data_IF_517860355466
#
_entry.id   IF_517860355466
#
_cell.length_a   1.000
_cell.length_b   1.000
_cell.length_c   1.000
_cell.angle_alpha   90.00
_cell.angle_beta   90.00
_cell.angle_gamma   90.00
#
_symmetry.space_group_name_H-M   'P 1'
#
loop_
_entity.id
_entity.type
_entity.pdbx_description
1 polymer ?
#
# COMPACT_ATOMS: atom_id res chain seq x y z
N UNK A 1 19.69 16.85 -5.30
CA UNK A 1 20.17 17.77 -3.76
C UNK A 1 20.75 18.54 -3.80
N UNK A 2 20.86 19.58 -4.65
CA UNK A 2 21.77 20.71 -4.33
C UNK A 2 21.35 21.56 -3.30
N UNK A 3 20.28 22.27 -2.53
CA UNK A 3 19.60 23.21 -2.10
C UNK A 3 19.82 22.69 -0.43
N UNK A 4 20.06 21.21 -0.19
CA UNK A 4 20.55 21.06 1.44
C UNK A 4 21.96 21.24 1.44
N UNK A 5 22.93 20.58 0.67
CA UNK A 5 24.04 20.51 0.39
C UNK A 5 24.08 22.35 0.56
N UNK A 6 23.51 23.26 -0.28
CA UNK A 6 24.23 24.59 -0.29
C UNK A 6 23.78 25.37 1.24
N UNK A 7 23.07 24.71 1.61
CA UNK A 7 22.88 24.89 3.60
C UNK A 7 23.82 24.34 4.21
N UNK A 8 24.09 23.36 4.29
CA UNK A 8 25.23 22.75 4.75
C UNK A 8 26.22 23.64 4.36
N UNK A 9 26.84 23.55 3.26
CA UNK A 9 27.68 24.48 3.31
C UNK A 9 28.29 26.09 3.96
N UNK A 10 26.99 26.79 3.79
CA UNK A 10 26.86 28.01 4.31
C UNK A 10 26.77 27.39 6.19
N UNK A 11 26.86 26.57 6.93
CA UNK A 11 26.94 26.30 7.86
C UNK A 11 28.52 25.16 8.00
N UNK A 12 29.80 25.34 7.61
CA UNK A 12 30.48 24.82 7.41
C UNK A 12 30.37 23.13 7.03
N UNK A 13 29.61 22.83 7.30
CA UNK A 13 29.09 21.31 6.87
C UNK A 13 29.10 20.61 6.02
N UNK A 14 29.31 19.29 5.72
CA UNK A 14 29.17 18.51 4.80
C UNK A 14 28.04 17.04 4.95
N UNK A 15 27.75 16.76 3.34
CA UNK A 15 27.07 15.00 3.42
C UNK A 15 27.69 14.46 4.15
N UNK A 16 26.97 13.52 5.08
CA UNK A 16 27.84 12.13 5.40
C UNK A 16 28.42 11.21 4.67
N UNK A 17 29.13 10.15 4.94
CA UNK A 17 29.78 9.74 3.70
C UNK A 17 28.89 8.32 3.56
N UNK A 18 28.83 8.15 2.06
CA UNK A 18 28.47 6.99 1.87
C UNK A 18 28.27 5.90 2.68
N UNK A 19 27.17 4.92 2.94
CA UNK A 19 27.08 4.32 3.95
C UNK A 19 28.02 3.16 2.94
N UNK A 20 28.89 2.18 4.04
CA UNK A 20 29.31 1.04 3.29
C UNK A 20 28.44 -0.45 2.28
N UNK A 21 29.53 -0.65 0.98
CA UNK A 21 28.15 -2.02 0.39
C UNK A 21 27.36 -2.51 1.14
N UNK A 22 28.03 -3.38 1.99
CA UNK A 22 27.20 -4.11 3.24
C UNK A 22 26.03 -3.54 3.83
N UNK A 23 26.18 -2.27 4.11
CA UNK A 23 24.87 -1.75 4.56
C UNK A 23 23.72 -1.01 3.73
N UNK A 24 24.29 -0.90 2.40
CA UNK A 24 23.56 -0.62 1.43
C UNK A 24 22.85 -1.92 1.03
N UNK A 25 23.39 -2.85 0.70
CA UNK A 25 22.59 -4.18 0.33
C UNK A 25 21.19 -4.48 1.64
N UNK A 26 21.70 -4.71 2.58
CA UNK A 26 21.20 -5.15 4.03
C UNK A 26 19.88 -3.60 3.80
N UNK A 27 20.07 -2.48 3.42
CA UNK A 27 19.09 -1.65 4.01
C UNK A 27 18.05 -1.83 2.29
N UNK A 28 18.50 -1.51 1.12
CA UNK A 28 17.83 -1.98 0.03
C UNK A 28 16.67 -2.83 0.46
N UNK A 29 17.44 -3.98 0.80
CA UNK A 29 16.30 -5.51 1.11
C UNK A 29 15.50 -5.32 1.92
N UNK A 30 15.36 -4.78 3.21
CA UNK A 30 14.53 -4.07 3.82
C UNK A 30 13.98 -3.44 3.91
N UNK A 31 14.29 -2.08 3.08
CA UNK A 31 13.28 -0.66 2.70
C UNK A 31 12.21 -1.50 1.56
N UNK A 32 13.14 -2.10 0.41
CA UNK A 32 11.83 -2.42 -0.27
C UNK A 32 11.14 -4.04 -0.05
N UNK A 33 11.77 -5.10 0.65
CA UNK A 33 10.99 -6.03 0.48
C UNK A 33 10.96 -6.57 1.78
N UNK A 34 11.36 -5.90 3.10
CA UNK A 34 11.07 -6.13 4.12
C UNK A 34 11.64 -7.27 4.88
N UNK A 35 12.50 -8.02 4.03
CA UNK A 35 13.10 -9.47 4.67
C UNK A 35 14.92 -8.93 4.61
N UNK A 36 15.70 -10.15 4.97
CA UNK A 36 16.76 -9.52 4.68
C UNK A 36 17.33 -10.31 3.60
N UNK A 37 18.73 -9.94 2.86
CA UNK A 37 19.33 -10.85 1.71
C UNK A 37 20.24 -11.77 2.44
N UNK A 38 19.86 -12.85 1.72
CA UNK A 38 20.56 -13.97 1.37
C UNK A 38 22.10 -13.72 1.38
N UNK A 39 23.11 -14.48 2.41
CA UNK A 39 24.60 -14.58 2.28
C UNK A 39 25.42 -14.39 0.93
N UNK A 40 24.70 -15.21 0.04
CA UNK A 40 25.37 -15.26 -1.35
C UNK A 40 25.15 -14.53 -2.11
N UNK A 41 23.72 -13.22 -1.88
CA UNK A 41 23.64 -12.24 -2.54
C UNK A 41 24.47 -10.90 -2.08
N UNK A 42 24.91 -11.41 -0.71
CA UNK A 42 25.55 -10.16 -0.34
C UNK A 42 26.87 -10.41 -0.78
N UNK A 43 27.46 -11.29 -1.10
CA UNK A 43 29.12 -11.47 -1.47
C UNK A 43 28.59 -11.27 -3.03
N UNK A 44 28.00 -11.82 -3.76
CA UNK A 44 28.12 -11.32 -4.96
C UNK A 44 27.46 -9.61 -5.28
N UNK A 45 27.06 -8.84 -4.51
CA UNK A 45 27.15 -7.92 -4.76
C UNK A 45 28.33 -6.84 -3.60
N UNK A 46 29.01 -7.63 -2.91
CA UNK A 46 30.38 -7.13 -2.73
C UNK A 46 31.53 -6.77 -4.15
N UNK A 47 31.59 -8.17 -4.05
CA UNK A 47 32.75 -8.23 -5.63
C UNK A 47 32.08 -7.75 -6.90
N UNK A 48 30.90 -7.60 -6.81
CA UNK A 48 30.17 -6.65 -7.93
C UNK A 48 31.58 -5.64 -8.30
N UNK A 49 31.71 -4.94 -9.47
CA UNK A 49 32.44 -4.34 -9.97
C UNK A 49 32.06 -3.22 -11.18
N UNK A 50 30.49 -3.54 -11.17
CA UNK A 50 29.89 -2.96 -12.14
C UNK A 50 29.90 -1.70 -11.48
N UNK A 51 29.81 -0.31 -12.00
CA UNK A 51 29.21 1.07 -11.16
C UNK A 51 27.90 1.06 -10.88
N UNK A 52 27.18 0.50 -12.36
CA UNK A 52 25.48 0.33 -11.99
C UNK A 52 25.19 -0.91 -10.67
N UNK A 53 25.99 -1.51 -10.51
CA UNK A 53 25.49 -2.64 -8.96
C UNK A 53 24.59 -2.41 -8.66
N UNK A 54 24.41 -0.86 -7.99
CA UNK A 54 23.50 -0.37 -7.06
C UNK A 54 22.27 -0.49 -7.61
N UNK A 55 22.36 0.01 -8.80
CA UNK A 55 21.28 0.51 -9.45
C UNK A 55 20.21 -0.77 -9.71
N UNK A 56 20.84 -1.80 -10.86
CA UNK A 56 20.78 -2.78 -11.13
C UNK A 56 20.23 -3.73 -9.48
N UNK A 57 20.87 -3.68 -8.44
CA UNK A 57 20.38 -4.01 -7.18
C UNK A 57 18.79 -3.64 -7.16
N UNK A 58 18.55 -2.36 -6.92
CA UNK A 58 17.79 -1.96 -6.89
C UNK A 58 16.20 -2.19 -7.99
N UNK A 59 16.63 -2.20 -9.08
CA UNK A 59 15.59 -2.64 -10.37
C UNK A 59 15.11 -3.98 -10.24
N UNK A 60 15.98 -4.85 -9.67
CA UNK A 60 15.81 -5.92 -9.37
C UNK A 60 14.43 -6.39 -7.97
N UNK A 61 14.79 -5.70 -7.24
CA UNK A 61 14.13 -5.63 -5.93
C UNK A 61 13.18 -4.79 -6.28
N UNK A 62 13.06 -3.85 -7.25
CA UNK A 62 11.56 -3.24 -7.18
C UNK A 62 10.65 -4.59 -8.15
N UNK A 63 11.31 -4.89 -9.04
CA UNK A 63 10.70 -6.00 -10.06
C UNK A 63 10.30 -7.30 -9.55
N UNK A 64 10.44 -6.86 -8.08
CA UNK A 64 10.51 -8.69 -7.47
C UNK A 64 9.43 -8.50 -6.29
N UNK A 65 8.26 -9.72 -6.51
CA UNK A 65 6.56 -9.35 -6.01
C UNK A 65 6.63 -9.36 -4.46
N UNK A 66 7.75 -9.72 -3.92
CA UNK A 66 7.62 -8.75 -2.59
C UNK A 66 7.72 -7.60 -2.43
N UNK A 67 8.06 -6.57 -2.96
CA UNK A 67 7.86 -5.25 -3.41
C UNK A 67 6.15 -4.87 -2.77
N UNK A 68 5.92 -5.65 -3.90
CA UNK A 68 4.35 -4.90 -3.79
C UNK A 68 3.91 -5.61 -2.43
N UNK A 69 3.81 -6.38 -1.70
CA UNK A 69 3.84 -7.72 -0.69
C UNK A 69 4.43 -6.23 0.86
N UNK A 70 5.44 -6.31 0.96
CA UNK A 70 5.99 -5.16 1.52
C UNK A 70 5.04 -3.47 1.39
N UNK A 71 5.07 -2.87 0.50
CA UNK A 71 4.30 -2.00 0.51
C UNK A 71 2.81 -1.55 0.25
N UNK A 72 2.43 -2.64 0.02
CA UNK A 72 1.18 -3.05 0.59
C UNK A 72 0.45 -3.02 1.65
N UNK A 73 1.26 -3.67 3.13
CA UNK A 73 1.06 -3.59 4.19
C UNK A 73 0.54 -1.78 4.59
N UNK A 74 1.96 -0.82 3.73
CA UNK A 74 1.19 0.58 3.91
C UNK A 74 0.28 0.97 3.78
N UNK A 75 0.00 0.82 2.67
CA UNK A 75 -1.49 1.27 1.92
C UNK A 75 -2.50 0.43 2.78
N UNK A 76 -2.52 -0.67 2.81
CA UNK A 76 -4.05 -1.14 3.97
C UNK A 76 -3.86 -1.17 4.79
N UNK A 77 -2.70 -0.44 6.23
CA UNK A 77 -3.07 0.19 7.01
C UNK A 77 -3.62 1.49 7.40
N UNK A 78 -3.15 2.17 6.59
CA UNK A 78 -4.12 3.84 5.87
C UNK A 78 -5.10 3.39 5.45
N UNK A 79 -5.56 2.30 4.72
CA UNK A 79 -7.05 2.28 4.24
C UNK A 79 -7.66 1.69 5.46
N UNK A 80 -7.41 1.15 6.44
CA UNK A 80 -7.61 0.24 7.46
C UNK A 80 -8.44 -0.95 7.17
N UNK A 81 -7.76 -1.79 6.80
CA UNK A 81 -7.66 -3.00 6.25
C UNK A 81 -7.75 -3.88 6.95
N UNK A 82 -9.00 -4.84 7.49
CA UNK A 82 -8.82 -6.05 8.65
C UNK A 82 -9.64 -6.88 7.79
N UNK A 83 -9.51 -8.34 8.19
CA UNK A 83 -10.02 -9.05 7.88
C UNK A 83 -11.27 -9.61 8.69
N UNK A 84 -11.56 -8.73 9.60
CA UNK A 84 -13.13 -8.70 10.36
C UNK A 84 -13.32 -7.09 10.55
N UNK A 85 -14.79 -6.93 10.89
CA UNK A 85 -15.91 -5.81 11.06
C UNK A 85 -15.52 -5.02 12.15
N UNK A 86 -14.30 -5.57 12.96
CA UNK A 86 -13.57 -4.91 14.07
C UNK A 86 -14.82 -3.48 15.35
N UNK A 87 -16.38 -4.39 15.39
CA UNK A 87 -17.27 -4.32 16.08
C UNK A 87 -17.02 -4.85 17.40
N UNK A 88 -17.64 -4.21 18.58
CA UNK A 88 -17.18 -4.48 20.28
C UNK A 88 -18.21 -5.71 20.73
N UNK A 89 -19.66 -5.45 19.81
CA UNK A 89 -20.19 -6.76 20.07
C UNK A 89 -20.34 -8.25 19.09
N UNK A 90 -19.70 -8.08 18.17
CA UNK A 90 -20.06 -9.24 16.88
C UNK A 90 -18.81 -8.95 16.25
N UNK A 91 -17.12 -9.64 16.17
CA UNK A 91 -16.45 -9.63 15.52
C UNK A 91 -16.38 -10.18 13.86
N UNK A 92 -17.42 -10.03 13.60
CA UNK A 92 -17.80 -11.39 12.02
C UNK A 92 -16.59 -11.01 11.29
N UNK A 93 -16.29 -12.20 10.48
CA UNK A 93 -15.25 -12.33 9.66
C UNK A 93 -15.67 -11.83 8.16
N UNK A 94 -14.75 -11.43 7.72
CA UNK A 94 -15.09 -10.47 6.41
C UNK A 94 -14.16 -11.91 5.51
N UNK A 95 -15.49 -12.79 4.94
CA UNK A 95 -14.93 -14.20 4.19
C UNK A 95 -14.26 -13.75 2.90
N UNK A 96 -14.36 -12.75 2.12
CA UNK A 96 -13.38 -12.02 1.03
C UNK A 96 -12.80 -10.40 0.69
N UNK A 97 -12.52 -10.39 2.18
CA UNK A 97 -11.53 -9.16 2.61
C UNK A 97 -10.18 -9.49 1.90
N UNK A 98 -9.39 -10.39 2.04
CA UNK A 98 -8.48 -10.82 1.60
C UNK A 98 -8.46 -10.35 -0.14
N UNK A 99 -9.20 -10.13 -0.77
CA UNK A 99 -9.12 -10.38 -2.43
C UNK A 99 -8.71 -8.81 -2.20
N UNK A 100 -9.43 -7.80 -1.56
CA UNK A 100 -8.73 -6.20 -2.14
C UNK A 100 -7.30 -6.26 -1.35
N UNK A 101 -7.04 -6.98 -0.40
CA UNK A 101 -5.14 -7.11 -0.12
C UNK A 101 -4.59 -7.87 -1.31
N UNK A 102 -5.05 -8.71 -1.87
CA UNK A 102 -4.36 -9.43 -3.13
C UNK A 102 -4.38 -8.18 -4.46
N UNK A 103 -5.44 -7.15 -4.28
CA UNK A 103 -5.52 -6.75 -5.65
C UNK A 103 -4.77 -5.26 -5.17
N UNK A 104 -4.79 -4.73 -4.02
CA UNK A 104 -3.70 -3.43 -3.89
C UNK A 104 -1.84 -4.16 -4.01
N UNK A 105 -2.17 -5.34 -3.31
CA UNK A 105 -0.57 -6.05 -3.90
C UNK A 105 0.15 -6.29 -5.07
N UNK A 106 -0.98 -6.40 -5.99
CA UNK A 106 -0.94 -6.62 -7.68
C UNK A 106 -0.43 -5.34 -7.88
N UNK A 107 -1.87 -4.42 -7.98
CA UNK A 107 -1.35 -3.01 -8.33
C UNK A 107 -0.22 -2.23 -7.87
N UNK A 108 0.12 -2.66 -7.14
CA UNK A 108 1.81 -1.96 -6.54
C UNK A 108 2.88 -3.03 -7.42
N UNK A 109 2.84 -4.07 -7.64
CA UNK A 109 3.68 -4.80 -8.54
C UNK A 109 3.55 -4.76 -10.12
N UNK A 110 2.53 -4.56 -10.60
CA UNK A 110 2.27 -3.95 -11.98
C UNK A 110 2.70 -2.80 -11.78
N UNK A 111 2.94 -1.38 -10.99
CA UNK A 111 3.21 -0.27 -11.49
C UNK A 111 2.05 0.87 -11.84
N UNK A 112 0.74 -0.10 -11.26
CA UNK A 112 -0.58 0.92 -11.64
C UNK A 112 -0.68 2.36 -11.48
N UNK A 113 -1.08 2.83 -11.89
CA UNK A 113 -0.58 4.49 -12.26
C UNK A 113 -1.58 5.19 -10.90
N UNK A 114 -0.91 5.82 -10.00
CA UNK A 114 -1.67 6.00 -8.74
C UNK A 114 -3.35 6.73 -8.65
N UNK A 115 -3.20 7.78 -9.91
CA UNK A 115 -4.56 8.19 -10.80
C UNK A 115 -5.82 6.69 -10.73
N UNK A 116 -5.04 5.93 -11.90
CA UNK A 116 -6.34 5.02 -11.99
C UNK A 116 -6.28 4.22 -10.56
N UNK A 117 -5.34 3.56 -9.78
CA UNK A 117 -5.26 3.17 -8.88
C UNK A 117 -6.80 3.50 -7.71
N UNK A 118 -6.27 5.05 -7.03
CA UNK A 118 -7.21 5.48 -6.78
C UNK A 118 -8.73 5.54 -7.19
N UNK A 119 -9.24 6.15 -8.23
CA UNK A 119 -10.77 5.82 -8.89
C UNK A 119 -10.95 4.75 -9.03
N UNK A 120 -10.52 2.95 -9.04
CA UNK A 120 -10.92 1.82 -8.68
C UNK A 120 -11.33 1.49 -7.31
N UNK A 121 -10.94 2.41 -6.42
CA UNK A 121 -11.05 2.46 -5.22
C UNK A 121 -12.13 3.24 -4.62
N UNK A 122 -12.48 3.94 -5.35
CA UNK A 122 -13.66 4.98 -5.04
C UNK A 122 -14.79 4.87 -5.98
N UNK A 123 -14.40 4.62 -7.18
CA UNK A 123 -15.57 4.30 -8.13
C UNK A 123 -15.78 3.06 -9.12
N UNK A 124 -14.71 2.43 -9.07
CA UNK A 124 -14.22 0.57 -9.20
C UNK A 124 -15.60 0.17 -10.47
N UNK A 125 -16.87 0.41 -9.93
CA UNK A 125 -18.34 -0.47 -9.94
C UNK A 125 -19.05 0.42 -10.89
N UNK A 126 -18.49 1.59 -11.25
CA UNK A 126 -19.31 2.70 -11.87
C UNK A 126 -18.45 2.83 -13.15
N UNK A 127 -16.87 2.01 -13.00
CA UNK A 127 -15.83 2.62 -14.30
C UNK A 127 -16.43 1.55 -15.36
N UNK A 128 -17.26 -0.13 -14.94
CA UNK A 128 -17.53 -1.46 -15.92
C UNK A 128 -18.72 -1.82 -15.20
N UNK A 129 -19.32 -2.39 -16.83
CA UNK A 129 -20.57 -2.76 -16.54
C UNK A 129 -20.66 -3.99 -16.49
N UNK A 130 -20.66 -4.30 -15.16
CA UNK A 130 -20.52 -5.47 -14.36
C UNK A 130 -22.04 -6.08 -14.33
N UNK A 131 -22.82 -5.49 -14.33
CA UNK A 131 -24.51 -5.80 -14.65
C UNK A 131 -24.62 -6.50 -16.00
N UNK A 132 -23.65 -6.64 -17.12
CA UNK A 132 -23.91 -7.66 -18.24
C UNK A 132 -24.08 -8.79 -17.98
N UNK A 133 -23.28 -9.51 -16.67
CA UNK A 133 -22.99 -10.93 -16.21
C UNK A 133 -21.77 -11.25 -16.55
N UNK A 134 -20.78 -10.56 -17.71
CA UNK A 134 -19.50 -11.07 -18.11
C UNK A 134 -18.75 -10.32 -16.86
N UNK A 135 -17.63 -11.46 -16.28
CA UNK A 135 -17.18 -10.71 -15.17
C UNK A 135 -15.70 -10.74 -16.14
N UNK A 136 -14.96 -9.98 -16.57
CA UNK A 136 -12.93 -9.98 -17.34
C UNK A 136 -12.74 -9.67 -15.50
N UNK A 137 -11.12 -10.02 -16.37
CA UNK A 137 -10.23 -9.48 -15.06
C UNK A 137 -10.72 -7.67 -14.49
N UNK A 138 -10.01 -7.03 -15.68
CA UNK A 138 -10.84 -5.45 -15.39
C UNK A 138 -11.92 -5.24 -14.48
N UNK A 139 -13.56 -6.06 -14.70
CA UNK A 139 -14.69 -5.86 -13.79
C UNK A 139 -14.23 -6.14 -12.68
N UNK A 140 -13.08 -7.41 -12.28
CA UNK A 140 -13.01 -8.03 -11.13
C UNK A 140 -12.45 -7.24 -10.30
N UNK A 141 -11.09 -6.63 -10.92
CA UNK A 141 -10.30 -5.62 -10.31
C UNK A 141 -11.02 -3.94 -10.31
N UNK A 142 -11.91 -3.74 -10.85
CA UNK A 142 -12.75 -2.66 -10.07
C UNK A 142 -13.68 -3.05 -9.37
N UNK A 143 -14.37 -4.15 -9.52
CA UNK A 143 -15.48 -4.45 -8.37
C UNK A 143 -14.52 -4.43 -6.54
N UNK A 144 -13.45 -4.95 -6.73
CA UNK A 144 -12.56 -5.54 -5.45
C UNK A 144 -11.74 -3.99 -5.16
N UNK A 145 -11.73 -3.21 -6.25
CA UNK A 145 -10.06 -2.27 -5.69
C UNK A 145 -11.68 -1.19 -4.66
N UNK A 146 -13.51 -1.49 -4.92
CA UNK A 146 -14.44 -0.51 -4.62
C UNK A 146 -14.76 -0.84 -3.30
N UNK A 147 -14.01 -2.32 -2.84
CA UNK A 147 -13.94 -2.61 -1.45
C UNK A 147 -13.35 -2.00 -0.38
N UNK A 148 -12.07 -1.10 -0.91
CA UNK A 148 -11.45 0.02 -0.08
C UNK A 148 -12.91 1.10 0.95
N UNK A 149 -14.15 1.53 0.15
CA UNK A 149 -14.80 1.89 0.63
C UNK A 149 -15.50 1.03 1.95
N UNK A 150 -14.86 -0.26 2.18
CA UNK A 150 -15.45 -1.22 2.87
C UNK A 150 -15.05 -1.78 3.91
N UNK A 151 -13.58 -0.81 4.28
CA UNK A 151 -12.61 -1.06 4.93
C UNK A 151 -12.80 -0.74 6.47
N UNK A 152 -13.84 0.25 6.32
CA UNK A 152 -14.37 1.16 7.75
C UNK A 152 -14.91 0.06 8.78
N UNK A 153 -14.90 0.35 9.89
CA UNK A 153 -15.75 -0.81 11.39
C UNK A 153 -17.14 -0.77 10.60
N UNK A 154 -17.78 -1.52 10.18
CA UNK A 154 -19.47 -1.70 9.68
C UNK A 154 -20.00 -2.18 10.59
N UNK A 155 -20.67 -1.61 11.78
CA UNK A 155 -21.78 -2.39 12.61
C UNK A 155 -22.91 -2.30 12.35
N UNK A 156 -23.27 -2.14 10.84
CA UNK A 156 -24.60 -2.29 10.04
C UNK A 156 -25.15 -3.83 10.01
N UNK A 157 -24.57 -4.76 10.09
CA UNK A 157 -24.88 -5.76 9.56
C UNK A 157 -25.52 -6.70 11.21
N UNK A 158 -25.37 -5.79 12.39
CA UNK A 158 -26.23 -6.65 13.41
C UNK A 158 -27.32 -6.53 13.90
N UNK A 159 -28.07 -7.52 14.34
CA UNK A 159 -29.78 -6.88 14.54
C UNK A 159 -30.22 -5.65 15.51
N UNK A 160 -28.67 -5.90 16.77
CA UNK A 160 -29.18 -4.20 17.74
C UNK A 160 -28.37 -3.31 17.33
N UNK A 161 -27.74 -2.92 16.26
CA UNK A 161 -27.71 -1.81 15.70
C UNK A 161 -28.08 -1.79 14.20
N UNK A 162 -27.48 -0.86 13.61
CA UNK A 162 -28.23 -0.61 12.02
C UNK A 162 -29.14 0.46 12.06
N UNK A 163 -29.24 1.34 13.00
CA UNK A 163 -29.85 2.13 13.29
C UNK A 163 -29.43 3.31 12.07
N UNK A 164 -29.72 4.83 11.97
CA UNK A 164 -29.61 5.72 11.13
C UNK A 164 -28.34 6.38 11.63
N UNK A 165 -28.15 6.72 12.79
CA UNK A 165 -27.04 7.05 13.60
C UNK A 165 -25.54 5.97 13.16
N UNK A 166 -26.27 4.74 13.20
CA UNK A 166 -24.57 3.47 12.88
C UNK A 166 -24.46 3.82 11.22
N UNK A 167 -25.34 4.00 10.44
CA UNK A 167 -24.77 4.15 9.10
C UNK A 167 -24.42 5.89 9.18
N UNK A 168 -24.96 6.65 9.66
CA UNK A 168 -23.84 7.76 9.57
C UNK A 168 -22.98 7.72 9.77
N UNK A 169 -22.26 6.59 10.87
CA UNK A 169 -21.00 6.64 11.70
C UNK A 169 -19.92 5.89 11.02
N UNK A 170 -20.93 4.75 9.86
CA UNK A 170 -19.39 4.24 9.11
C UNK A 170 -19.27 5.05 7.81
N UNK A 171 -20.35 5.90 7.70
CA UNK A 171 -19.95 6.81 6.57
C UNK A 171 -19.05 7.51 7.12
N UNK A 172 -19.12 8.49 8.16
CA UNK A 172 -18.30 9.28 8.88
C UNK A 172 -16.72 8.46 8.67
N UNK A 173 -16.67 7.23 9.24
CA UNK A 173 -15.48 6.56 9.32
C UNK A 173 -15.16 6.40 7.96
N UNK A 174 -15.85 6.23 7.13
CA UNK A 174 -15.42 6.37 5.64
C UNK A 174 -14.06 7.67 4.75
N UNK A 175 -15.24 8.46 5.26
CA UNK A 175 -14.66 9.54 5.13
C UNK A 175 -13.58 10.12 5.54
N UNK A 176 -13.41 9.86 7.08
CA UNK A 176 -11.77 10.00 7.79
C UNK A 176 -11.14 8.70 6.95
N UNK A 177 -11.16 7.76 7.09
CA UNK A 177 -10.01 6.86 6.26
C UNK A 177 -10.19 7.52 4.62
N UNK A 178 -10.70 8.26 3.73
CA UNK A 178 -9.99 8.50 2.51
C UNK A 178 -9.28 9.96 2.72
N UNK A 179 -10.16 10.90 3.50
CA UNK A 179 -9.12 12.05 4.25
C UNK A 179 -7.82 12.00 4.50
N UNK A 180 -7.92 10.79 5.40
CA UNK A 180 -6.19 10.88 6.06
C UNK A 180 -5.24 10.11 5.07
N UNK A 181 -5.54 8.94 4.58
CA UNK A 181 -4.77 7.95 3.53
C UNK A 181 -4.67 8.57 2.64
N UNK A 182 -5.56 9.58 1.78
CA UNK A 182 -5.73 10.07 0.04
C UNK A 182 -4.96 11.38 0.55
N UNK A 183 -6.10 12.06 1.02
CA UNK A 183 -5.53 13.52 1.47
C UNK A 183 -4.37 14.36 2.27
N UNK A 184 -3.94 13.26 3.66
CA UNK A 184 -3.07 13.66 4.57
C UNK A 184 -3.84 14.20 5.27
N UNK A 185 -5.49 14.68 5.44
CA UNK A 185 -6.24 15.60 5.98
C UNK A 185 -7.31 14.97 6.98
N UNK A 186 -7.09 15.40 8.14
CA UNK A 186 -8.45 15.01 9.03
C UNK A 186 -9.71 15.62 9.17
N UNK A 187 -10.49 15.32 8.45
CA UNK A 187 -11.83 15.51 8.07
C UNK A 187 -12.97 15.24 9.45
N UNK A 188 -12.60 15.81 10.80
CA UNK A 188 -13.64 15.60 11.82
C UNK A 188 -14.96 16.95 11.82
#
# INVERSE_FOLDING_TARGET
DAFVLQRLEQKGLSLSPAASRRTLIRRLYFDLTGLPPQPEEIEQFLIDTDPRAYEKLVDRLLASRRYGERWARHWLDAAGYADSEGAQNEDKLRPHMYRYRDYVIRALNEDKPYSRFLIEQIAGDELVDYQSGKITPEVYDCLVATGFLRTAPDRTFANITNFVPDRLEVIADEMDILGSAVLGLTIK
#
